data_IF_392949502991
#
_entry.id   IF_392949502991
#
_cell.length_a   1.000
_cell.length_b   1.000
_cell.length_c   1.000
_cell.angle_alpha   90.00
_cell.angle_beta   90.00
_cell.angle_gamma   90.00
#
_symmetry.space_group_name_H-M   'P 1'
#
loop_
_entity.id
_entity.type
_entity.pdbx_description
1 polymer ?
#
# COMPACT_ATOMS: atom_id res chain seq x y z
N UNK A 1 -5.53 -21.38 -2.25
CA UNK A 1 -5.05 -20.48 -2.90
C UNK A 1 -3.55 -19.88 -2.97
N UNK A 2 -2.70 -19.94 -4.20
CA UNK A 2 -1.20 -19.09 -3.72
C UNK A 2 -1.44 -17.83 -3.85
N UNK A 3 -0.23 -17.15 -2.90
CA UNK A 3 -0.26 -15.47 -2.79
C UNK A 3 -0.24 -14.48 -3.67
N UNK A 4 0.01 -14.77 -4.68
CA UNK A 4 0.00 -14.33 -6.18
C UNK A 4 -1.04 -14.25 -7.10
N UNK A 5 -1.96 -15.23 -6.46
CA UNK A 5 -3.62 -14.95 -7.20
C UNK A 5 -4.32 -14.75 -6.07
N UNK A 6 -4.10 -14.41 -4.58
CA UNK A 6 -4.70 -13.72 -3.61
C UNK A 6 -3.99 -11.92 -3.81
N UNK A 7 -3.01 -11.58 -3.92
CA UNK A 7 -2.89 -10.15 -4.47
C UNK A 7 -3.41 -9.82 -6.04
N UNK A 8 -3.77 -11.06 -6.92
CA UNK A 8 -4.34 -10.21 -8.14
C UNK A 8 -6.16 -10.20 -7.86
N UNK A 9 -6.32 -11.30 -6.97
CA UNK A 9 -7.93 -11.15 -6.39
C UNK A 9 -8.12 -10.01 -5.71
N UNK A 10 -7.40 -9.60 -4.85
CA UNK A 10 -7.43 -7.90 -3.51
C UNK A 10 -7.63 -7.15 -5.05
N UNK A 11 -6.45 -7.34 -5.61
CA UNK A 11 -6.60 -5.82 -6.53
C UNK A 11 -7.81 -5.71 -7.81
N UNK A 12 -8.06 -6.46 -8.18
CA UNK A 12 -9.15 -6.43 -9.02
C UNK A 12 -10.40 -6.57 -8.42
N UNK A 13 -11.09 -7.33 -7.28
CA UNK A 13 -11.62 -7.24 -6.37
C UNK A 13 -12.45 -5.84 -5.71
N UNK A 14 -11.48 -4.90 -5.67
CA UNK A 14 -10.99 -3.62 -4.23
C UNK A 14 -10.88 -2.21 -5.31
N UNK A 15 -11.01 -2.44 -6.80
CA UNK A 15 -11.10 -1.24 -7.57
C UNK A 15 -9.76 -0.79 -7.42
N UNK A 16 -8.66 -1.67 -7.31
CA UNK A 16 -6.92 -0.67 -7.13
C UNK A 16 -6.39 -1.28 -8.46
N UNK A 17 -5.56 -0.52 -8.72
CA UNK A 17 -4.50 -0.70 -9.67
C UNK A 17 -3.33 -0.51 -9.52
N UNK A 18 -2.26 -1.24 -10.35
CA UNK A 18 -0.62 -0.93 -10.31
C UNK A 18 -0.26 -0.05 -11.36
N UNK A 19 0.30 1.40 -10.58
CA UNK A 19 0.76 2.35 -10.94
C UNK A 19 1.61 2.51 -11.41
N UNK A 20 2.47 2.10 -12.23
CA UNK A 20 4.32 2.24 -12.67
C UNK A 20 4.82 3.70 -13.44
N UNK A 21 5.70 4.26 -12.76
CA UNK A 21 6.58 5.55 -12.88
C UNK A 21 7.74 5.19 -12.72
N UNK A 22 8.76 5.75 -13.92
CA UNK A 22 10.39 5.94 -14.17
C UNK A 22 10.42 6.72 -12.72
N UNK A 23 11.79 5.52 -12.60
CA UNK A 23 12.43 6.39 -11.11
C UNK A 23 14.34 6.05 -11.97
N UNK A 24 14.67 7.28 -11.46
CA UNK A 24 16.50 6.96 -11.41
C UNK A 24 16.94 7.67 -10.41
N UNK A 25 18.07 6.81 -9.81
CA UNK A 25 19.27 7.24 -8.82
C UNK A 25 20.29 7.57 -9.45
N UNK A 26 20.21 9.17 -9.03
CA UNK A 26 21.22 9.92 -9.56
C UNK A 26 22.27 9.48 -9.17
N UNK A 27 22.67 9.20 -7.42
CA UNK A 27 23.93 8.75 -7.31
C UNK A 27 24.63 7.41 -7.63
N UNK A 28 23.81 6.70 -7.87
CA UNK A 28 24.22 4.83 -8.87
C UNK A 28 24.03 5.03 -10.40
N UNK A 29 23.27 6.23 -11.17
CA UNK A 29 23.33 6.49 -12.33
C UNK A 29 22.20 5.24 -12.58
N UNK A 30 21.29 4.75 -11.46
CA UNK A 30 21.08 3.76 -11.81
C UNK A 30 19.10 3.93 -12.11
N UNK A 31 18.30 3.08 -13.47
CA UNK A 31 17.14 3.44 -13.72
C UNK A 31 16.50 2.40 -13.92
N UNK A 32 14.90 2.36 -13.30
CA UNK A 32 13.85 1.59 -13.14
C UNK A 32 12.48 2.18 -13.00
N UNK A 33 11.52 1.12 -12.80
CA UNK A 33 9.96 1.64 -12.20
C UNK A 33 9.16 1.56 -10.71
N UNK A 34 9.23 2.76 -10.41
CA UNK A 34 8.34 2.53 -9.51
C UNK A 34 6.95 1.40 -9.71
N UNK A 35 6.39 0.33 -9.14
CA UNK A 35 5.20 0.08 -8.98
C UNK A 35 4.25 -0.34 -7.99
N UNK A 36 3.43 1.12 -8.02
CA UNK A 36 2.70 0.99 -7.18
C UNK A 36 1.06 0.82 -7.11
N UNK A 37 0.76 0.39 -6.01
CA UNK A 37 -0.34 -0.30 -5.98
C UNK A 37 -1.25 1.03 -5.68
N UNK A 38 -2.48 1.37 -6.53
CA UNK A 38 -3.39 2.63 -6.00
C UNK A 38 -4.97 2.32 -5.65
N UNK A 39 -5.65 3.11 -4.90
CA UNK A 39 -6.80 2.99 -4.75
C UNK A 39 -7.12 4.16 -5.60
N UNK A 40 -7.81 3.37 -6.78
CA UNK A 40 -9.15 4.43 -7.76
C UNK A 40 -10.06 5.04 -7.42
N UNK A 41 -10.51 5.06 -6.58
CA UNK A 41 -11.35 5.61 -6.03
C UNK A 41 -11.04 7.26 -5.52
N UNK A 42 -9.81 7.21 -4.76
CA UNK A 42 -9.33 8.17 -3.73
C UNK A 42 -7.94 8.43 -4.39
N UNK A 43 -6.91 7.82 -4.91
CA UNK A 43 -5.85 8.03 -5.46
C UNK A 43 -5.16 7.44 -4.94
N UNK A 44 -5.16 7.16 -3.78
CA UNK A 44 -4.24 6.52 -2.66
C UNK A 44 -3.05 5.40 -2.81
N UNK A 45 -1.82 5.92 -2.69
CA UNK A 45 -0.83 4.63 -2.50
C UNK A 45 -1.14 4.13 -1.69
N UNK A 46 -1.12 2.62 -1.62
CA UNK A 46 -1.02 2.22 -0.63
C UNK A 46 0.26 1.67 0.00
N UNK A 47 1.02 0.62 -1.34
CA UNK A 47 2.19 -0.03 -1.43
C UNK A 47 2.92 -0.19 -2.96
N UNK A 48 3.88 0.15 -2.35
CA UNK A 48 5.26 -0.17 -3.50
C UNK A 48 5.63 -1.66 -3.76
N UNK A 49 5.41 -2.19 -5.02
CA UNK A 49 5.91 -3.22 -5.17
C UNK A 49 7.03 -3.59 -5.64
N UNK A 50 7.48 -2.51 -5.69
CA UNK A 50 9.31 -2.16 -6.56
C UNK A 50 10.43 -2.12 -5.16
N UNK A 51 9.45 -1.83 -4.20
CA UNK A 51 10.74 -1.50 -3.18
C UNK A 51 11.53 -0.38 -3.55
N UNK A 52 11.24 0.41 -3.54
CA UNK A 52 11.66 1.76 -4.13
C UNK A 52 12.19 1.84 -5.55
N UNK A 53 11.38 0.98 -6.31
CA UNK A 53 12.36 0.65 -7.42
C UNK A 53 13.18 -0.20 -7.98
N UNK A 54 13.82 -0.77 -6.98
CA UNK A 54 14.68 -2.07 -7.23
C UNK A 54 15.07 -2.88 -7.40
N UNK A 55 13.84 -3.59 -6.65
CA UNK A 55 13.10 -5.21 -7.09
C UNK A 55 11.82 -5.87 -6.44
N UNK A 56 11.15 -5.88 -7.44
CA UNK A 56 9.57 -6.89 -7.18
C UNK A 56 10.26 -7.83 -6.56
N UNK A 57 9.65 -8.58 -5.48
CA UNK A 57 10.34 -10.08 -5.51
C UNK A 57 9.13 -10.37 -4.60
N UNK A 58 9.16 -11.98 -3.98
CA UNK A 58 8.69 -12.68 -3.44
C UNK A 58 8.08 -12.22 -2.07
N UNK A 59 9.04 -11.11 -1.55
CA UNK A 59 8.85 -10.80 0.23
C UNK A 59 7.80 -9.87 -0.33
N UNK A 60 8.27 -8.86 -1.43
CA UNK A 60 7.08 -7.86 -1.59
C UNK A 60 6.07 -8.20 -2.21
N UNK A 61 5.22 -9.30 -2.18
CA UNK A 61 4.08 -9.37 -2.54
C UNK A 61 3.36 -10.07 -1.14
N UNK A 62 3.87 -10.36 -0.61
CA UNK A 62 3.40 -10.60 1.00
C UNK A 62 3.00 -9.36 1.82
N UNK A 63 4.02 -8.67 2.07
CA UNK A 63 4.06 -7.43 2.27
C UNK A 63 2.84 -6.50 2.00
N UNK A 64 2.98 -6.27 0.06
CA UNK A 64 1.37 -5.95 -0.35
C UNK A 64 0.08 -6.27 0.33
N UNK A 65 0.23 -7.85 0.00
CA UNK A 65 -1.38 -8.50 0.52
C UNK A 65 -1.42 -7.68 2.04
N UNK A 66 -0.72 -7.75 2.88
CA UNK A 66 -0.73 -7.02 4.56
C UNK A 66 -1.10 -6.39 4.21
N UNK A 67 -0.87 -4.86 3.76
CA UNK A 67 -0.54 -3.64 3.74
C UNK A 67 -2.20 -3.81 2.87
N UNK A 68 -2.35 -4.09 1.93
CA UNK A 68 -3.99 -3.89 1.23
C UNK A 68 -4.90 -4.20 2.21
N UNK A 69 -4.88 -5.65 2.95
CA UNK A 69 -5.92 -5.95 4.12
C UNK A 69 -6.02 -5.24 5.05
N UNK A 70 -4.92 -4.62 5.41
CA UNK A 70 -5.11 -3.74 6.56
C UNK A 70 -6.22 -2.24 6.23
N UNK A 71 -5.33 -1.57 4.82
CA UNK A 71 -6.41 -0.76 4.11
C UNK A 71 -7.57 -0.93 4.33
N UNK A 72 -8.22 -2.11 3.40
CA UNK A 72 -9.22 -2.46 3.77
C UNK A 72 -10.21 -2.06 4.55
N UNK A 73 -9.37 -3.23 5.73
CA UNK A 73 -9.97 -2.64 7.13
C UNK A 73 -10.26 -1.62 8.04
N UNK A 74 -9.06 -0.63 7.52
CA UNK A 74 -9.42 0.51 8.09
C UNK A 74 -10.29 1.52 7.32
N UNK A 75 -10.64 0.95 5.73
CA UNK A 75 -11.89 1.50 4.46
C UNK A 75 -12.85 1.63 5.12
N UNK A 76 -13.35 0.04 5.54
CA UNK A 76 -14.36 0.06 6.24
C UNK A 76 -14.96 0.25 7.20
N UNK A 77 -14.14 0.58 8.68
CA UNK A 77 -14.34 0.99 9.89
C UNK A 77 -15.72 0.08 10.15
N UNK A 78 -15.97 -1.19 9.94
CA UNK A 78 -16.47 -1.94 10.79
C UNK A 78 -16.69 -2.57 11.88
N UNK A 79 -15.65 -2.51 12.56
CA UNK A 79 -15.40 -2.30 14.31
C UNK A 79 -15.14 -1.43 14.95
N UNK A 80 -14.99 -2.03 16.12
CA UNK A 80 -14.57 -0.46 17.26
C UNK A 80 -13.15 -0.29 17.11
N UNK A 81 -12.38 -2.11 17.07
CA UNK A 81 -11.16 -1.66 17.17
C UNK A 81 -10.20 -1.24 15.68
N UNK A 82 -11.16 -1.00 14.44
CA UNK A 82 -10.65 -0.48 13.34
C UNK A 82 -10.87 0.94 13.85
N UNK A 83 -11.78 1.81 14.60
CA UNK A 83 -12.46 3.05 14.87
C UNK A 83 -11.49 3.63 15.70
N UNK A 84 -10.83 2.56 17.05
CA UNK A 84 -10.00 3.04 17.73
C UNK A 84 -8.62 3.68 17.37
N UNK A 85 -8.03 2.23 16.46
CA UNK A 85 -6.68 2.49 15.69
C UNK A 85 -6.94 3.42 14.67
N UNK A 86 -7.95 4.20 14.22
CA UNK A 86 -7.97 5.16 13.44
C UNK A 86 -7.76 6.24 14.22
N UNK A 87 -8.43 6.31 15.87
CA UNK A 87 -8.26 7.74 16.69
C UNK A 87 -6.78 7.72 17.38
N UNK A 88 -6.29 6.82 17.28
CA UNK A 88 -4.84 6.48 17.88
C UNK A 88 -3.55 7.27 16.64
N UNK A 89 -3.69 6.91 15.77
CA UNK A 89 -3.61 7.45 14.30
C UNK A 89 -3.01 9.01 14.19
N UNK A 90 -4.39 9.40 14.33
CA UNK A 90 -5.08 10.88 14.09
C UNK A 90 -5.30 12.16 15.53
N UNK A 91 -4.84 11.22 16.58
CA UNK A 91 -4.89 12.00 17.34
C UNK A 91 -3.48 13.13 17.68
N UNK A 92 -3.89 14.34 17.56
CA UNK A 92 -3.18 15.60 17.87
C UNK A 92 -2.55 15.84 19.41
N UNK A 93 -1.33 15.34 20.26
CA UNK A 93 -1.39 15.59 21.36
C UNK A 93 -1.66 17.03 21.56
N UNK A 94 -2.40 17.08 23.11
CA UNK A 94 -2.28 18.74 23.29
C UNK A 94 -1.28 19.26 23.77
N UNK A 95 -1.50 20.83 23.27
CA UNK A 95 -0.24 21.65 23.32
C UNK A 95 -0.41 21.90 24.68
N UNK A 96 0.64 21.71 25.65
CA UNK A 96 0.47 21.99 26.87
C UNK A 96 1.02 23.70 26.60
N UNK A 97 0.42 24.60 26.99
CA UNK A 97 0.87 25.98 27.39
C UNK A 97 1.52 26.34 28.72
#
# INVERSE_FOLDING_TARGET
MNKYKKLIGLIEDNHFEIQSKKCHDSLSGWTGNELWIVDKENGSKIFDLSINGYCFNDESVQKAIEKIENYLALKKMDTFDDFKSWIEKNAVPEKTG
#
